data_IF_662238467473
#
_entry.id   IF_662238467473
#
_cell.length_a   1.000
_cell.length_b   1.000
_cell.length_c   1.000
_cell.angle_alpha   90.00
_cell.angle_beta   90.00
_cell.angle_gamma   90.00
#
_symmetry.space_group_name_H-M   'P 1'
#
loop_
_entity.id
_entity.type
_entity.pdbx_description
1 polymer ?
#
# COMPACT_ATOMS: atom_id res chain seq x y z
N UNK A 1 2.73 -16.56 18.73
CA UNK A 1 2.36 -16.72 17.03
C UNK A 1 1.80 -15.51 16.46
N UNK A 2 2.29 -15.31 14.62
CA UNK A 2 2.31 -14.30 14.11
C UNK A 2 1.08 -13.41 14.06
N UNK A 3 1.03 -12.51 14.65
CA UNK A 3 -0.14 -11.61 14.45
C UNK A 3 -0.24 -11.10 12.98
N UNK A 4 -0.94 -11.65 12.29
CA UNK A 4 -1.23 -11.09 10.73
C UNK A 4 -1.92 -9.97 10.79
N UNK A 5 -1.45 -8.61 9.91
CA UNK A 5 -2.58 -7.48 10.13
C UNK A 5 -2.36 -7.48 8.41
N UNK A 6 -3.42 -7.20 7.76
CA UNK A 6 -3.65 -6.91 6.14
C UNK A 6 -4.16 -5.15 6.05
N UNK A 7 -2.89 -4.49 5.85
CA UNK A 7 -2.87 -3.48 6.10
C UNK A 7 -4.18 -2.33 4.81
N UNK A 8 -4.02 -3.41 3.69
CA UNK A 8 -5.84 -3.04 3.28
C UNK A 8 -6.71 -3.86 3.12
N UNK A 9 -7.45 -2.35 2.61
CA UNK A 9 -9.43 -3.15 3.01
C UNK A 9 -9.88 -3.89 2.30
N UNK A 10 -9.18 -5.01 2.32
CA UNK A 10 -9.85 -6.57 1.54
C UNK A 10 -10.68 -7.46 2.64
N UNK A 11 -11.98 -7.72 2.50
CA UNK A 11 -12.27 -9.23 3.24
C UNK A 11 -11.14 -10.21 3.58
N UNK A 12 -11.69 -10.42 5.03
CA UNK A 12 -10.41 -11.27 5.52
C UNK A 12 -11.26 -11.66 6.33
N UNK A 13 -10.58 -13.33 6.69
CA UNK A 13 -11.03 -13.95 8.17
C UNK A 13 -10.21 -15.05 8.34
N UNK A 14 -9.71 -15.21 9.79
CA UNK A 14 -9.25 -16.15 10.36
C UNK A 14 -9.62 -17.45 10.38
N UNK A 15 -9.57 -18.68 10.00
CA UNK A 15 -9.73 -19.61 10.15
C UNK A 15 -8.92 -20.87 10.34
N UNK A 16 -9.03 -21.30 11.72
CA UNK A 16 -7.79 -21.84 12.27
C UNK A 16 -6.43 -21.24 12.47
N UNK A 17 -5.56 -21.37 12.03
CA UNK A 17 -4.39 -21.07 11.99
C UNK A 17 -4.03 -20.19 10.66
N UNK A 18 -5.17 -20.44 9.43
CA UNK A 18 -5.04 -19.71 8.41
C UNK A 18 -5.61 -18.82 8.36
N UNK A 19 -5.29 -17.72 7.94
CA UNK A 19 -5.87 -16.14 7.33
C UNK A 19 -6.15 -16.35 5.94
N UNK A 20 -7.37 -15.96 5.50
CA UNK A 20 -7.62 -16.45 4.21
C UNK A 20 -8.43 -14.69 3.79
N UNK A 21 -7.98 -14.20 2.98
CA UNK A 21 -7.72 -13.02 2.17
C UNK A 21 -8.64 -12.76 0.62
N UNK A 22 -9.82 -12.30 0.44
CA UNK A 22 -10.76 -12.63 -0.44
C UNK A 22 -9.73 -11.44 -1.85
N UNK A 23 -9.22 -11.61 -2.63
CA UNK A 23 -8.72 -10.90 -3.56
C UNK A 23 -9.75 -10.57 -4.74
N UNK A 24 -10.90 -11.01 -5.40
CA UNK A 24 -11.93 -11.20 -6.07
C UNK A 24 -11.32 -11.54 -7.21
N UNK A 25 -11.76 -11.06 -8.49
CA UNK A 25 -11.53 -11.38 -9.91
C UNK A 25 -9.87 -10.17 -10.09
N UNK A 26 -9.56 -11.14 -10.91
CA UNK A 26 -8.33 -10.34 -11.73
C UNK A 26 -8.63 -10.59 -13.37
N UNK A 27 -8.12 -9.48 -13.84
CA UNK A 27 -8.36 -9.51 -15.76
C UNK A 27 -6.90 -9.44 -16.30
N UNK A 28 -6.92 -10.08 -17.74
CA UNK A 28 -5.81 -9.94 -18.38
C UNK A 28 -5.48 -9.32 -18.24
N UNK A 29 -3.83 -9.25 -18.22
CA UNK A 29 -2.83 -7.71 -18.00
C UNK A 29 -3.10 -7.27 -16.90
N UNK A 30 -3.73 -7.36 -15.76
CA UNK A 30 -3.62 -6.57 -14.60
C UNK A 30 -2.47 -7.58 -13.67
N UNK A 31 -2.03 -6.42 -12.78
CA UNK A 31 -0.84 -6.33 -12.10
C UNK A 31 -1.37 -6.09 -10.57
N UNK A 32 -1.72 -6.67 -9.60
CA UNK A 32 -2.27 -5.86 -7.98
C UNK A 32 -1.06 -6.53 -7.25
N UNK A 33 -0.78 -5.50 -6.24
CA UNK A 33 0.25 -5.41 -5.51
C UNK A 33 -0.72 -5.72 -3.91
N UNK A 34 0.02 -6.51 -3.44
CA UNK A 34 -0.95 -6.49 -2.27
C UNK A 34 0.30 -6.48 -0.90
N UNK A 35 0.22 -5.92 0.16
CA UNK A 35 0.55 -6.48 1.98
C UNK A 35 0.54 -6.29 2.36
N UNK A 36 1.30 -7.19 2.91
CA UNK A 36 1.16 -8.12 3.94
C UNK A 36 2.06 -7.81 5.28
N UNK A 37 1.31 -7.48 7.04
CA UNK A 37 2.08 -7.71 7.85
C UNK A 37 2.20 -8.41 8.59
N UNK A 38 3.26 -9.28 8.97
CA UNK A 38 3.33 -10.53 9.48
C UNK A 38 4.29 -10.39 10.89
N UNK A 39 3.86 -10.11 12.13
CA UNK A 39 4.83 -10.17 13.60
C UNK A 39 5.08 -11.35 13.69
N UNK A 40 6.21 -11.33 13.37
CA UNK A 40 7.30 -12.38 13.73
C UNK A 40 7.83 -12.81 15.23
N UNK A 41 7.55 -13.33 16.18
CA UNK A 41 8.00 -13.47 17.46
C UNK A 41 9.55 -13.79 16.95
N UNK A 42 10.46 -13.87 18.15
CA UNK A 42 11.46 -13.70 18.28
C UNK A 42 11.78 -15.08 17.78
N UNK A 43 13.03 -15.14 17.15
CA UNK A 43 13.33 -16.95 16.41
C UNK A 43 14.79 -17.10 17.09
N UNK A 44 15.56 -18.23 18.20
CA UNK A 44 15.73 -18.32 18.60
C UNK A 44 17.22 -18.92 17.77
N UNK A 45 16.67 -19.93 17.11
CA UNK A 45 17.41 -20.58 15.72
C UNK A 45 18.42 -19.45 15.14
N UNK A 46 19.83 -19.40 14.97
CA UNK A 46 20.42 -18.86 13.56
C UNK A 46 19.78 -19.57 12.32
N UNK A 47 19.88 -19.10 11.44
CA UNK A 47 20.02 -19.00 9.48
C UNK A 47 18.43 -19.18 9.06
N UNK A 48 18.15 -19.54 8.04
CA UNK A 48 17.26 -19.95 7.29
C UNK A 48 15.59 -20.74 8.15
N UNK A 49 14.35 -19.69 8.02
CA UNK A 49 13.45 -20.48 8.86
C UNK A 49 12.24 -20.11 7.63
N UNK A 50 11.56 -20.78 7.70
CA UNK A 50 9.67 -20.99 7.10
C UNK A 50 8.99 -20.17 7.99
N UNK A 51 8.96 -18.76 8.00
CA UNK A 51 7.28 -18.28 8.85
C UNK A 51 5.91 -18.44 8.64
N UNK A 52 5.53 -18.84 7.22
CA UNK A 52 4.59 -18.67 7.05
C UNK A 52 4.65 -19.15 5.32
N UNK A 53 3.55 -19.71 5.29
CA UNK A 53 3.12 -20.09 3.46
C UNK A 53 1.92 -19.50 2.97
N UNK A 54 2.36 -18.51 1.74
CA UNK A 54 1.04 -17.90 0.75
C UNK A 54 0.48 -18.95 -0.07
N UNK A 55 -0.46 -19.14 0.11
CA UNK A 55 -0.89 -19.71 -0.65
C UNK A 55 -2.05 -19.28 -1.31
N UNK A 56 -2.16 -19.11 -3.38
CA UNK A 56 -3.48 -18.35 -3.79
C UNK A 56 -4.02 -19.14 -4.84
N UNK A 57 -5.28 -19.45 -4.38
CA UNK A 57 -6.11 -20.17 -5.23
C UNK A 57 -7.18 -19.62 -5.90
N UNK A 58 -7.46 -19.45 -7.26
CA UNK A 58 -8.01 -18.86 -8.21
C UNK A 58 -8.67 -20.04 -9.30
N UNK A 59 -9.98 -20.06 -9.78
CA UNK A 59 -10.32 -20.37 -11.09
C UNK A 59 -9.90 -19.60 -12.33
N UNK A 60 -8.96 -20.60 -13.01
CA UNK A 60 -8.75 -19.67 -13.96
C UNK A 60 -10.22 -20.22 -15.31
N UNK A 61 -10.60 -18.91 -15.64
CA UNK A 61 -11.70 -19.34 -16.22
C UNK A 61 -11.40 -19.77 -17.75
N UNK A 62 -9.95 -19.90 -18.43
CA UNK A 62 -9.70 -19.88 -19.89
C UNK A 62 -9.91 -21.95 -20.02
N UNK A 63 -9.24 -22.13 -18.88
CA UNK A 63 -8.46 -23.45 -18.88
C UNK A 63 -10.20 -23.99 -18.15
N UNK A 64 -10.92 -23.51 -17.64
CA UNK A 64 -11.91 -24.21 -16.40
C UNK A 64 -11.56 -24.56 -15.11
N UNK A 65 -10.12 -24.70 -14.71
CA UNK A 65 -9.66 -24.97 -13.40
C UNK A 65 -9.03 -24.37 -12.55
N UNK A 66 -9.33 -25.05 -11.04
CA UNK A 66 -8.58 -24.36 -10.17
C UNK A 66 -7.28 -24.29 -10.17
N UNK A 67 -6.87 -23.69 -9.83
CA UNK A 67 -5.35 -23.36 -10.13
C UNK A 67 -4.82 -22.57 -8.45
N UNK A 68 -3.67 -23.58 -7.73
CA UNK A 68 -3.52 -23.12 -6.38
C UNK A 68 -1.66 -22.78 -6.80
N UNK A 69 -1.38 -22.21 -6.21
CA UNK A 69 -0.10 -21.48 -6.15
C UNK A 69 0.50 -21.03 -4.98
N UNK A 70 1.76 -22.49 -4.41
CA UNK A 70 2.62 -21.57 -2.82
C UNK A 70 3.51 -21.34 -2.61
N UNK A 71 3.41 -20.69 -2.13
CA UNK A 71 5.17 -19.68 -2.08
C UNK A 71 5.72 -19.72 -0.48
N UNK A 72 6.33 -20.42 -0.08
CA UNK A 72 7.05 -20.35 1.46
C UNK A 72 7.81 -19.11 1.68
N UNK A 73 7.61 -17.82 2.52
CA UNK A 73 7.78 -17.09 3.23
C UNK A 73 8.97 -17.14 4.12
N UNK A 74 10.28 -17.02 3.88
CA UNK A 74 11.17 -17.18 4.51
C UNK A 74 11.84 -16.17 5.42
N UNK A 75 12.61 -16.33 6.42
CA UNK A 75 13.65 -15.17 7.07
C UNK A 75 14.72 -15.80 7.29
N UNK A 76 15.87 -14.70 7.22
CA UNK A 76 16.97 -15.42 7.97
C UNK A 76 17.29 -14.77 9.28
N UNK A 77 17.70 -15.40 10.19
CA UNK A 77 17.38 -14.96 11.63
C UNK A 77 19.32 -14.85 11.62
N UNK A 78 19.84 -13.78 11.77
CA UNK A 78 21.05 -13.03 12.34
C UNK A 78 21.47 -12.91 13.88
N UNK A 79 22.51 -12.89 14.20
CA UNK A 79 22.93 -11.81 15.24
C UNK A 79 22.51 -10.50 14.75
N UNK A 80 22.40 -9.48 16.24
CA UNK A 80 22.11 -8.67 16.11
C UNK A 80 22.85 -7.06 15.78
N UNK A 81 24.12 -7.61 15.35
CA UNK A 81 25.16 -6.69 14.40
C UNK A 81 25.04 -6.93 13.03
N UNK A 82 25.05 -7.78 12.38
CA UNK A 82 24.33 -7.90 11.04
C UNK A 82 22.91 -7.62 11.20
N UNK A 83 21.62 -7.55 11.85
CA UNK A 83 20.68 -7.49 11.70
C UNK A 83 20.46 -5.58 11.94
N UNK A 84 21.33 -5.03 12.45
CA UNK A 84 21.29 -3.68 12.62
C UNK A 84 21.94 -2.95 11.17
N UNK A 85 22.86 -3.86 10.34
CA UNK A 85 23.14 -3.80 9.01
C UNK A 85 22.12 -3.46 7.88
N UNK A 86 21.09 -4.49 7.79
CA UNK A 86 19.71 -4.73 6.83
C UNK A 86 19.24 -3.20 6.70
N UNK A 87 19.02 -3.01 5.52
CA UNK A 87 18.39 -1.95 5.17
C UNK A 87 16.66 -2.60 4.77
N UNK A 88 15.90 -2.21 5.39
CA UNK A 88 14.81 -2.19 4.45
C UNK A 88 14.41 -2.19 3.39
N UNK A 89 13.80 -3.23 2.34
CA UNK A 89 13.30 -2.37 1.08
C UNK A 89 12.51 -1.44 0.63
N UNK A 90 13.06 -0.88 -0.29
CA UNK A 90 12.60 0.90 -0.22
C UNK A 90 11.25 0.76 -0.78
N UNK A 91 10.81 -0.14 -2.09
CA UNK A 91 9.57 -1.12 -3.08
C UNK A 91 8.74 -1.03 -1.68
N UNK A 92 9.21 -1.86 -0.60
CA UNK A 92 8.27 -2.18 0.32
C UNK A 92 7.45 -0.90 1.05
N UNK A 93 8.49 -0.17 1.97
CA UNK A 93 8.21 1.04 2.56
C UNK A 93 7.55 1.73 1.70
N UNK A 94 7.76 2.18 0.37
CA UNK A 94 6.78 3.01 -0.07
C UNK A 94 5.87 2.56 -0.46
N UNK A 95 5.52 1.34 -0.32
CA UNK A 95 3.73 0.88 -0.34
C UNK A 95 3.12 0.84 0.76
N UNK A 96 3.80 0.39 2.10
CA UNK A 96 3.06 0.86 3.28
C UNK A 96 2.91 2.21 3.15
N UNK A 97 3.55 3.16 3.25
CA UNK A 97 3.63 4.63 3.51
C UNK A 97 2.33 4.79 2.81
N UNK A 98 2.43 4.57 1.26
CA UNK A 98 0.97 4.73 0.26
C UNK A 98 -0.44 4.27 1.49
N UNK A 99 -0.45 3.54 1.83
CA UNK A 99 -1.58 2.59 2.54
C UNK A 99 -1.87 3.65 3.58
N UNK A 100 -0.82 3.81 4.67
CA UNK A 100 -0.90 4.52 5.75
C UNK A 100 -1.54 6.04 5.56
N UNK A 101 -0.96 6.82 3.95
CA UNK A 101 -1.65 7.82 3.65
C UNK A 101 -2.98 7.47 3.11
N UNK A 102 -3.37 6.38 2.48
CA UNK A 102 -4.95 6.46 2.75
C UNK A 102 -5.59 5.90 4.15
N UNK A 103 -5.25 5.68 5.15
CA UNK A 103 -5.52 5.57 6.31
C UNK A 103 -6.01 6.93 6.77
N UNK A 104 -4.66 7.83 6.68
CA UNK A 104 -4.87 9.25 7.24
C UNK A 104 -6.20 9.89 6.21
N UNK A 105 -6.43 10.02 4.94
CA UNK A 105 -7.03 10.23 4.36
C UNK A 105 -9.00 9.74 4.72
N UNK A 106 -9.03 8.41 5.17
CA UNK A 106 -10.28 8.25 5.74
C UNK A 106 -10.58 9.26 7.01
N UNK A 107 -9.70 9.02 7.84
CA UNK A 107 -9.84 9.54 9.45
C UNK A 107 -10.07 10.94 9.08
N UNK A 108 -9.17 11.80 7.74
CA UNK A 108 -9.44 12.95 7.78
C UNK A 108 -11.07 13.31 7.49
N UNK A 109 -11.26 12.56 6.50
CA UNK A 109 -12.87 12.59 6.03
C UNK A 109 -13.80 12.63 7.41
N UNK A 110 -13.62 11.83 8.29
CA UNK A 110 -14.53 11.74 9.59
C UNK A 110 -14.30 12.67 10.49
N UNK A 111 -13.12 13.61 10.42
CA UNK A 111 -12.87 14.97 11.36
C UNK A 111 -13.82 15.72 10.56
N UNK A 112 -13.41 15.69 8.82
CA UNK A 112 -14.42 16.79 8.23
C UNK A 112 -15.89 16.99 8.42
N UNK A 113 -16.48 15.71 8.77
CA UNK A 113 -17.63 15.35 8.85
C UNK A 113 -18.28 15.96 9.88
N UNK A 114 -17.21 15.55 11.04
CA UNK A 114 -17.19 16.02 12.72
C UNK A 114 -17.06 17.28 12.94
N UNK A 115 -16.61 18.53 12.05
CA UNK A 115 -16.39 19.89 12.18
C UNK A 115 -15.25 20.31 12.44
N UNK A 116 -14.36 19.20 12.24
CA UNK A 116 -12.79 19.48 12.83
C UNK A 116 -11.89 19.94 11.53
N UNK A 117 -12.04 20.77 10.98
CA UNK A 117 -11.54 21.01 9.75
C UNK A 117 -9.78 21.37 9.31
N UNK A 118 -9.94 21.64 10.99
CA UNK A 118 -8.02 22.70 10.95
C UNK A 118 -7.79 20.89 11.83
N UNK A 119 -7.99 19.67 12.75
CA UNK A 119 -7.28 18.88 12.31
C UNK A 119 -7.27 17.78 11.07
N UNK A 120 -8.29 17.82 10.15
CA UNK A 120 -8.14 16.82 8.98
C UNK A 120 -7.12 17.69 8.21
N UNK A 121 -6.83 19.16 7.96
CA UNK A 121 -6.14 19.53 7.09
C UNK A 121 -4.59 19.20 8.03
N UNK A 122 -4.34 19.59 8.67
CA UNK A 122 -3.15 19.38 9.49
C UNK A 122 -2.89 18.15 9.69
N UNK A 123 -3.72 16.92 9.49
CA UNK A 123 -2.74 15.48 9.45
C UNK A 123 -2.76 15.21 7.99
N UNK A 124 -3.52 15.43 6.59
CA UNK A 124 -3.29 15.66 5.62
C UNK A 124 -2.07 16.08 5.30
N UNK A 125 -1.37 17.63 6.14
CA UNK A 125 -0.37 18.30 5.68
C UNK A 125 0.73 17.52 5.82
N UNK A 126 0.76 16.98 7.29
CA UNK A 126 1.36 16.28 8.36
C UNK A 126 1.93 14.78 7.22
N UNK A 127 1.15 14.43 6.86
CA UNK A 127 1.15 12.90 6.16
C UNK A 127 1.81 13.46 4.74
N UNK A 128 1.56 14.34 3.86
CA UNK A 128 2.21 14.84 2.77
C UNK A 128 3.43 15.11 3.38
N UNK A 129 4.16 15.74 4.35
CA UNK A 129 5.15 16.19 4.31
C UNK A 129 5.87 14.93 5.15
N UNK A 130 5.66 14.05 5.20
CA UNK A 130 6.02 12.86 5.74
C UNK A 130 6.64 11.81 4.23
N UNK A 131 5.44 11.73 3.34
CA UNK A 131 5.59 10.86 2.31
C UNK A 131 6.28 11.71 1.73
N UNK A 132 7.04 13.22 1.33
CA UNK A 132 8.10 13.31 0.43
C UNK A 132 9.41 13.52 1.53
N UNK A 133 9.47 13.53 2.71
CA UNK A 133 10.64 13.01 3.52
C UNK A 133 10.86 11.82 3.00
N UNK A 134 10.51 10.36 3.18
CA UNK A 134 10.71 9.30 3.04
C UNK A 134 10.88 8.88 1.46
N UNK A 135 10.23 9.82 0.33
CA UNK A 135 10.33 9.83 -1.14
C UNK A 135 12.04 9.86 -1.46
N UNK A 136 12.86 10.95 -0.49
CA UNK A 136 13.79 11.80 -0.28
C UNK A 136 14.71 10.78 -0.19
N UNK A 137 14.36 9.42 0.82
CA UNK A 137 15.24 8.40 0.98
C UNK A 137 15.36 7.28 0.30
N UNK A 138 14.74 7.87 -1.14
CA UNK A 138 14.50 5.95 -1.80
C UNK A 138 15.85 6.58 -2.98
N UNK A 139 16.78 5.99 -3.04
CA UNK A 139 17.71 5.84 -3.87
C UNK A 139 17.16 5.31 -5.35
N UNK A 140 17.41 5.77 -6.12
CA UNK A 140 16.91 5.50 -7.45
C UNK A 140 17.87 4.75 -8.13
N UNK A 141 17.98 3.40 -8.21
CA UNK A 141 18.57 2.61 -8.59
C UNK A 141 18.48 2.07 -9.78
N UNK A 142 17.08 1.85 -10.01
CA UNK A 142 16.37 1.03 -11.55
C UNK A 142 15.21 1.18 -11.35
N UNK A 143 14.28 0.50 -12.30
CA UNK A 143 13.24 1.12 -12.89
C UNK A 143 12.13 1.26 -11.82
N UNK A 144 12.20 0.17 -10.79
CA UNK A 144 10.82 -0.20 -9.90
C UNK A 144 10.92 0.98 -8.61
N UNK A 145 12.35 1.06 -8.62
CA UNK A 145 12.80 2.01 -7.42
C UNK A 145 11.81 3.49 -8.08
N UNK A 146 12.67 4.19 -9.18
CA UNK A 146 11.91 5.26 -10.10
C UNK A 146 10.30 5.04 -9.91
N UNK A 147 9.64 4.17 -10.49
CA UNK A 147 8.22 3.81 -10.72
C UNK A 147 7.71 4.12 -9.02
N UNK A 148 8.07 3.67 -8.01
CA UNK A 148 7.56 3.54 -6.71
C UNK A 148 7.42 5.05 -5.67
N UNK A 149 8.98 6.19 -6.33
CA UNK A 149 9.32 7.31 -5.88
C UNK A 149 8.42 8.02 -6.87
N UNK A 150 7.87 8.04 -8.16
CA UNK A 150 7.21 9.00 -8.77
C UNK A 150 5.44 8.62 -8.26
N UNK A 151 5.18 7.34 -7.87
CA UNK A 151 3.91 6.93 -7.09
C UNK A 151 3.84 7.87 -5.73
N UNK A 152 4.45 8.17 -4.85
CA UNK A 152 5.14 8.71 -3.76
C UNK A 152 4.80 10.09 -3.45
N UNK A 153 5.19 10.28 -4.77
CA UNK A 153 5.44 11.76 -4.96
C UNK A 153 3.96 12.73 -5.41
N UNK A 154 3.59 11.16 -6.56
CA UNK A 154 1.99 11.56 -6.65
C UNK A 154 0.85 11.83 -5.71
N UNK A 155 1.07 10.75 -4.87
CA UNK A 155 -0.10 10.80 -4.05
C UNK A 155 0.51 12.35 -2.72
N UNK A 156 1.85 12.97 -2.53
CA UNK A 156 2.05 13.81 -1.31
C UNK A 156 0.98 14.87 -2.36
N UNK A 157 1.15 15.08 -3.54
CA UNK A 157 1.16 15.77 -3.85
C UNK A 157 -0.70 16.27 -4.26
N UNK A 158 -1.24 15.13 -4.64
CA UNK A 158 -2.75 14.72 -3.80
C UNK A 158 -3.55 15.30 -2.27
N UNK A 159 -2.38 14.68 -1.83
CA UNK A 159 -3.09 15.02 -0.37
C UNK A 159 -2.85 16.53 0.07
N UNK A 160 -1.45 17.26 -0.72
CA UNK A 160 -1.93 18.11 -0.24
C UNK A 160 -3.18 19.22 -0.70
N UNK A 161 -3.17 18.98 -1.77
CA UNK A 161 -4.59 19.29 -2.69
C UNK A 161 -5.76 19.17 -1.93
N UNK A 162 -5.90 17.91 -1.61
CA UNK A 162 -7.02 17.66 -0.56
C UNK A 162 -7.20 18.40 0.89
N UNK A 163 -5.84 19.05 1.45
CA UNK A 163 -5.53 19.62 2.61
C UNK A 163 -6.05 21.15 2.20
N UNK A 164 -5.43 21.57 1.14
CA UNK A 164 -5.58 22.89 0.35
C UNK A 164 -7.36 22.84 0.85
N UNK A 165 -7.92 22.01 -0.13
CA UNK A 165 -9.34 22.09 -0.42
C UNK A 165 -10.09 22.02 1.47
N UNK A 166 -10.00 20.87 1.63
CA UNK A 166 -10.42 21.24 3.60
C UNK A 166 -10.02 22.47 3.92
N UNK A 167 -9.32 23.57 3.83
CA UNK A 167 -9.54 24.21 4.40
C UNK A 167 -10.12 25.43 3.67
N UNK A 168 -10.08 25.35 2.55
CA UNK A 168 -10.72 26.80 1.82
C UNK A 168 -12.21 26.15 0.58
N UNK A 169 -12.59 25.24 1.01
CA UNK A 169 -13.88 24.72 0.71
C UNK A 169 -14.91 23.62 1.69
N UNK A 170 -16.15 24.14 0.63
CA UNK A 170 -17.13 23.66 1.82
C UNK A 170 -16.90 22.23 2.20
N UNK A 171 -17.43 21.90 3.66
CA UNK A 171 -17.28 20.38 4.31
C UNK A 171 -17.75 19.52 3.19
N UNK A 172 -18.93 19.66 2.85
CA UNK A 172 -19.74 18.59 1.47
C UNK A 172 -19.01 18.51 0.35
N UNK A 173 -18.01 19.64 0.07
CA UNK A 173 -17.25 19.43 -1.33
C UNK A 173 -16.04 18.60 -0.85
N UNK A 174 -15.34 18.65 0.63
CA UNK A 174 -13.77 18.71 0.80
C UNK A 174 -14.29 16.70 1.19
N UNK A 175 -15.25 16.66 1.76
CA UNK A 175 -15.83 15.31 2.02
C UNK A 175 -15.61 14.36 1.09
N UNK A 176 -16.24 14.89 0.21
CA UNK A 176 -16.85 13.87 -1.39
C UNK A 176 -15.66 13.41 -2.35
N UNK A 177 -14.93 15.13 -2.39
CA UNK A 177 -13.88 14.98 -2.95
C UNK A 177 -12.71 13.73 -2.23
N UNK A 178 -12.14 14.14 -0.96
CA UNK A 178 -11.91 12.79 -0.37
C UNK A 178 -12.15 11.35 -0.70
N UNK A 179 -13.53 11.57 -0.20
CA UNK A 179 -14.12 9.92 -0.60
C UNK A 179 -13.85 9.62 -1.93
N UNK A 180 -13.87 10.60 -2.78
CA UNK A 180 -13.51 9.75 -4.62
C UNK A 180 -12.04 9.27 -4.79
N UNK A 181 -11.09 10.40 -4.03
CA UNK A 181 -9.06 9.79 -4.24
C UNK A 181 -9.33 8.75 -2.83
N UNK A 182 -9.87 8.80 -2.33
CA UNK A 182 -9.46 7.21 -1.67
C UNK A 182 -10.53 6.09 -2.46
N UNK A 183 -11.68 6.23 -2.28
CA UNK A 183 -12.22 5.50 -3.18
C UNK A 183 -11.82 4.39 -4.81
N UNK A 184 -11.00 5.45 -4.75
CA UNK A 184 -10.04 5.11 -6.22
C UNK A 184 -8.95 4.61 -6.06
N UNK A 185 -8.88 4.23 -4.93
CA UNK A 185 -6.46 3.67 -4.29
C UNK A 185 -7.29 2.24 -3.77
N UNK A 186 -8.40 2.45 -3.11
CA UNK A 186 -8.36 1.07 -1.96
C UNK A 186 -8.64 0.00 -2.26
N UNK A 187 -9.70 -0.32 -3.33
CA UNK A 187 -9.66 -1.45 -3.99
C UNK A 187 -9.00 -2.64 -4.42
N UNK A 188 -7.70 -1.86 -4.87
CA UNK A 188 -6.46 -2.36 -5.16
C UNK A 188 -5.89 -1.23 -6.05
N UNK A 189 -4.68 -0.95 -5.77
CA UNK A 189 -4.13 -0.22 -6.86
C UNK A 189 -3.83 -0.79 -8.03
N UNK A 190 -4.72 -0.09 -8.88
CA UNK A 190 -4.87 -0.59 -10.59
C UNK A 190 -3.80 0.09 -11.23
N UNK A 191 -2.46 -0.45 -10.83
CA UNK A 191 -1.32 0.05 -12.04
C UNK A 191 -1.92 -0.04 -13.67
N UNK A 192 -2.69 0.19 -13.91
CA UNK A 192 -3.64 0.65 -15.40
C UNK A 192 -2.34 0.63 -15.86
N UNK A 193 -1.46 0.58 -16.45
CA UNK A 193 -0.61 1.12 -17.58
C UNK A 193 -1.25 2.67 -18.20
N UNK A 194 -0.81 3.50 -17.52
CA UNK A 194 -1.33 4.98 -17.98
C UNK A 194 -0.55 4.70 -19.52
N UNK A 195 -2.02 5.37 -20.28
CA UNK A 195 -1.81 4.82 -22.10
C UNK A 195 -0.46 6.03 -21.66
N UNK A 196 1.09 5.96 -21.59
CA UNK A 196 1.75 7.23 -22.47
C UNK A 196 1.18 7.65 -23.04
N UNK A 197 0.33 8.67 -23.75
CA UNK A 197 -0.01 9.28 -25.03
C UNK A 197 0.76 9.36 -26.35
N UNK A 198 0.47 8.90 -27.17
CA UNK A 198 1.33 8.54 -28.64
C UNK A 198 2.12 9.73 -29.10
N UNK A 199 1.38 11.17 -28.56
CA UNK A 199 1.55 12.35 -29.72
C UNK A 199 3.01 13.17 -28.89
N UNK A 200 3.65 12.57 -27.77
CA UNK A 200 4.82 13.40 -27.55
C UNK A 200 6.21 13.24 -28.46
N UNK A 201 6.21 12.23 -29.68
CA UNK A 201 7.12 12.28 -30.52
C UNK A 201 6.86 12.79 -31.97
N UNK A 202 6.41 14.09 -31.86
CA UNK A 202 6.36 15.10 -33.69
C UNK A 202 6.32 16.21 -33.21
N UNK A 203 7.87 17.34 -32.59
CA UNK A 203 8.21 18.29 -33.02
C UNK A 203 10.03 18.49 -32.90
#
# INVERSE_FOLDING_TARGET
MPVIEIVQRLPYWKDGETFVVQLGDLYSGENRRFVIDLDVPGIAALGLCTIADITIEYLDLAQRQEITVSMPVNVNVVPGDVAAGRVSDPIVRAERLILEAQTAKSLAVEELLTGKIKEASGRLKGTAANLRREASLIPVTDERSAESLAIIKAEADEIDVLAQTAEDQDVMYSSKRMTESYSRKTRARNVRNQPTDPDTYLN
#
